data_IF_001995085633
#
_entry.id   IF_001995085633
#
_cell.length_a   1.000
_cell.length_b   1.000
_cell.length_c   1.000
_cell.angle_alpha   90.00
_cell.angle_beta   90.00
_cell.angle_gamma   90.00
#
_symmetry.space_group_name_H-M   'P 1'
#
loop_
_entity.id
_entity.type
_entity.pdbx_description
1 polymer ?
2 non-polymer ?
3 water ?
#
# COMPACT_ATOMS: atom_id res chain seq x y z
N UNK A 7 -11.91 15.25 -1.44
CA UNK A 7 -12.51 14.26 -2.39
C UNK A 7 -11.86 12.90 -2.21
N UNK A 8 -12.51 11.84 -2.70
CA UNK A 8 -11.97 10.48 -2.58
C UNK A 8 -10.57 10.39 -3.18
N UNK A 9 -9.67 9.74 -2.48
CA UNK A 9 -8.29 9.59 -2.96
C UNK A 9 -8.22 8.71 -4.20
N UNK A 10 -7.49 9.20 -5.20
CA UNK A 10 -7.30 8.47 -6.45
C UNK A 10 -5.84 8.02 -6.39
N UNK A 11 -5.65 6.73 -6.15
CA UNK A 11 -4.30 6.17 -5.97
C UNK A 11 -3.82 5.21 -7.05
N UNK A 12 -2.60 5.44 -7.53
CA UNK A 12 -2.03 4.60 -8.55
C UNK A 12 -1.43 3.32 -8.00
N UNK A 13 -2.01 2.19 -8.39
CA UNK A 13 -1.55 0.87 -7.95
C UNK A 13 -0.18 0.59 -8.54
N UNK A 14 0.85 0.56 -7.68
CA UNK A 14 2.22 0.32 -8.13
C UNK A 14 2.62 1.40 -9.16
N UNK A 15 2.00 2.57 -9.01
CA UNK A 15 2.25 3.69 -9.91
C UNK A 15 1.22 3.69 -11.03
N UNK A 16 1.69 3.65 -12.27
CA UNK A 16 0.84 3.61 -13.46
C UNK A 16 1.42 2.44 -14.26
N UNK A 17 1.12 1.21 -13.83
CA UNK A 17 1.56 -0.07 -14.40
C UNK A 17 1.39 -0.33 -15.88
N UNK A 18 0.58 0.47 -16.56
CA UNK A 18 0.39 0.28 -17.99
C UNK A 18 1.20 1.30 -18.79
N UNK A 19 1.72 2.30 -18.09
CA UNK A 19 2.51 3.36 -18.72
C UNK A 19 4.01 3.06 -18.56
N UNK A 20 4.35 2.29 -17.52
CA UNK A 20 5.73 1.92 -17.25
C UNK A 20 5.71 0.69 -16.34
N UNK A 21 6.84 0.00 -16.24
CA UNK A 21 6.88 -1.21 -15.42
C UNK A 21 6.45 -0.94 -13.98
N UNK A 22 5.54 -1.79 -13.50
CA UNK A 22 5.00 -1.65 -12.15
C UNK A 22 6.08 -1.58 -11.07
N UNK A 23 5.79 -0.79 -10.04
CA UNK A 23 6.69 -0.62 -8.91
C UNK A 23 8.10 -0.09 -9.24
N UNK A 24 8.20 0.78 -10.24
CA UNK A 24 9.47 1.39 -10.60
C UNK A 24 9.29 2.89 -10.45
N UNK A 25 10.39 3.61 -10.23
CA UNK A 25 10.33 5.05 -10.05
C UNK A 25 9.60 5.76 -11.20
N UNK A 26 9.85 5.32 -12.42
CA UNK A 26 9.19 5.92 -13.58
C UNK A 26 7.69 5.75 -13.47
N UNK A 27 7.24 4.57 -13.08
CA UNK A 27 5.82 4.31 -12.94
C UNK A 27 5.19 5.22 -11.90
N UNK A 28 5.83 5.37 -10.74
CA UNK A 28 5.29 6.22 -9.70
C UNK A 28 5.27 7.68 -10.16
N UNK A 29 6.33 8.13 -10.82
CA UNK A 29 6.40 9.50 -11.30
C UNK A 29 5.28 9.79 -12.32
N UNK A 30 5.07 8.87 -13.25
CA UNK A 30 4.03 9.05 -14.26
C UNK A 30 2.65 9.12 -13.63
N UNK A 31 2.42 8.33 -12.58
CA UNK A 31 1.14 8.33 -11.91
C UNK A 31 0.88 9.70 -11.26
N UNK A 32 1.91 10.26 -10.65
CA UNK A 32 1.76 11.55 -10.00
C UNK A 32 1.68 12.68 -11.02
N UNK A 33 2.39 12.52 -12.14
CA UNK A 33 2.36 13.54 -13.19
C UNK A 33 0.98 13.55 -13.86
N UNK A 34 0.29 12.42 -13.78
CA UNK A 34 -1.05 12.28 -14.37
C UNK A 34 -2.09 13.01 -13.53
N UNK A 35 -1.73 13.39 -12.32
CA UNK A 35 -2.65 14.11 -11.47
C UNK A 35 -3.30 13.29 -10.36
N UNK A 36 -2.84 12.06 -10.15
CA UNK A 36 -3.40 11.23 -9.10
C UNK A 36 -3.00 11.80 -7.74
N UNK A 37 -3.77 11.47 -6.71
CA UNK A 37 -3.49 11.97 -5.37
C UNK A 37 -2.33 11.29 -4.67
N UNK A 38 -1.96 10.11 -5.16
CA UNK A 38 -0.87 9.37 -4.56
C UNK A 38 -0.68 8.03 -5.22
N UNK A 39 0.12 7.19 -4.59
CA UNK A 39 0.41 5.87 -5.13
C UNK A 39 0.49 4.82 -4.04
N UNK A 40 0.27 3.57 -4.44
CA UNK A 40 0.41 2.45 -3.52
C UNK A 40 1.65 1.74 -4.04
N UNK A 41 2.48 1.26 -3.12
CA UNK A 41 3.70 0.55 -3.49
C UNK A 41 3.92 -0.65 -2.58
N UNK A 42 4.33 -1.76 -3.17
CA UNK A 42 4.57 -2.99 -2.44
C UNK A 42 6.02 -3.06 -1.97
N UNK A 43 6.26 -3.48 -0.74
CA UNK A 43 7.63 -3.63 -0.27
C UNK A 43 7.86 -4.93 0.49
N UNK A 44 9.07 -5.46 0.33
CA UNK A 44 9.51 -6.68 1.01
C UNK A 44 10.87 -6.35 1.60
N UNK A 45 11.16 -6.81 2.82
CA UNK A 45 12.47 -6.53 3.40
C UNK A 45 13.55 -7.47 2.86
N UNK A 46 14.71 -6.89 2.55
CA UNK A 46 15.84 -7.66 2.05
C UNK A 46 16.61 -8.25 3.22
N UNK A 47 17.60 -9.08 2.93
CA UNK A 47 18.40 -9.69 3.98
C UNK A 47 19.03 -8.63 4.86
N UNK A 48 19.45 -7.52 4.26
CA UNK A 48 20.10 -6.44 5.01
C UNK A 48 19.17 -5.33 5.49
N UNK A 49 17.87 -5.62 5.55
CA UNK A 49 16.92 -4.66 6.07
C UNK A 49 16.48 -3.49 5.22
N UNK A 50 16.67 -3.59 3.91
CA UNK A 50 16.24 -2.54 3.00
C UNK A 50 14.86 -2.95 2.48
N UNK A 51 13.98 -1.97 2.29
CA UNK A 51 12.66 -2.30 1.78
C UNK A 51 12.64 -2.15 0.27
N UNK A 52 12.70 -3.30 -0.40
CA UNK A 52 12.70 -3.37 -1.85
C UNK A 52 11.28 -3.20 -2.34
N UNK A 53 11.12 -2.37 -3.36
CA UNK A 53 9.80 -2.11 -3.92
C UNK A 53 9.52 -3.04 -5.09
N UNK A 54 8.76 -4.09 -4.81
CA UNK A 54 8.39 -5.08 -5.83
C UNK A 54 7.25 -5.93 -5.29
N UNK A 55 6.45 -6.48 -6.20
CA UNK A 55 5.30 -7.27 -5.80
C UNK A 55 5.61 -8.71 -5.42
N UNK A 56 6.38 -9.40 -6.25
CA UNK A 56 6.69 -10.80 -5.99
C UNK A 56 7.86 -10.99 -5.03
N UNK A 57 7.75 -11.95 -4.11
CA UNK A 57 8.80 -12.25 -3.14
C UNK A 57 9.93 -13.10 -3.71
N UNK A 58 9.65 -13.80 -4.80
CA UNK A 58 10.65 -14.68 -5.40
C UNK A 58 11.45 -13.98 -6.49
N UNK A 59 12.77 -14.08 -6.38
CA UNK A 59 13.68 -13.46 -7.34
C UNK A 59 14.62 -14.49 -7.92
N UNK A 60 15.34 -14.14 -9.00
CA UNK A 60 16.27 -15.08 -9.62
C UNK A 60 17.34 -15.55 -8.63
N UNK A 61 17.56 -14.76 -7.57
CA UNK A 61 18.56 -15.09 -6.56
C UNK A 61 17.94 -15.71 -5.31
N UNK A 62 16.62 -15.92 -5.34
CA UNK A 62 15.93 -16.50 -4.20
C UNK A 62 14.94 -15.53 -3.56
N UNK A 63 14.32 -15.90 -2.42
CA UNK A 63 13.38 -15.02 -1.75
C UNK A 63 14.03 -13.70 -1.35
N UNK A 64 13.31 -12.60 -1.47
CA UNK A 64 13.86 -11.29 -1.12
C UNK A 64 14.55 -11.23 0.23
N UNK A 65 13.95 -11.84 1.26
CA UNK A 65 14.55 -11.76 2.60
C UNK A 65 15.89 -12.46 2.74
N UNK A 66 16.26 -13.28 1.76
CA UNK A 66 17.54 -13.98 1.80
C UNK A 66 18.60 -13.35 0.91
N UNK A 67 18.28 -12.22 0.29
CA UNK A 67 19.21 -11.56 -0.60
C UNK A 67 19.45 -10.10 -0.20
N UNK A 68 20.70 -9.64 -0.28
CA UNK A 68 21.01 -8.26 0.05
C UNK A 68 20.49 -7.36 -1.07
N UNK A 69 20.07 -6.15 -0.71
CA UNK A 69 19.53 -5.22 -1.68
C UNK A 69 20.48 -4.97 -2.86
N UNK A 70 21.75 -4.71 -2.57
CA UNK A 70 22.73 -4.43 -3.63
C UNK A 70 22.78 -5.55 -4.65
N UNK A 71 22.62 -6.78 -4.20
CA UNK A 71 22.65 -7.92 -5.10
C UNK A 71 21.38 -7.96 -5.95
N UNK A 72 20.23 -7.70 -5.33
CA UNK A 72 18.97 -7.68 -6.08
C UNK A 72 19.00 -6.56 -7.13
N UNK A 73 19.63 -5.45 -6.77
CA UNK A 73 19.73 -4.28 -7.64
C UNK A 73 20.64 -4.55 -8.84
N UNK A 74 21.72 -5.30 -8.63
CA UNK A 74 22.61 -5.62 -9.72
C UNK A 74 21.88 -6.50 -10.72
N UNK A 75 21.11 -7.44 -10.18
CA UNK A 75 20.33 -8.38 -10.98
C UNK A 75 19.13 -7.71 -11.66
N UNK A 76 18.54 -6.74 -10.97
CA UNK A 76 17.34 -6.01 -11.43
C UNK A 76 17.60 -4.51 -11.23
N UNK A 77 18.35 -3.89 -12.14
CA UNK A 77 18.69 -2.45 -12.07
C UNK A 77 17.59 -1.43 -11.79
N UNK A 78 16.36 -1.71 -12.20
CA UNK A 78 15.28 -0.75 -11.95
C UNK A 78 14.51 -0.99 -10.65
N UNK A 79 15.04 -1.85 -9.80
CA UNK A 79 14.39 -2.15 -8.50
C UNK A 79 14.64 -1.01 -7.52
N UNK A 80 13.58 -0.28 -7.13
CA UNK A 80 13.77 0.82 -6.19
C UNK A 80 13.79 0.36 -4.74
N UNK A 81 14.25 1.24 -3.85
CA UNK A 81 14.19 0.96 -2.43
C UNK A 81 13.18 2.01 -1.95
N UNK A 82 12.48 1.69 -0.87
CA UNK A 82 11.44 2.57 -0.35
C UNK A 82 11.74 4.07 -0.29
N UNK A 83 12.90 4.44 0.26
CA UNK A 83 13.25 5.86 0.39
C UNK A 83 13.22 6.62 -0.93
N UNK A 84 13.58 5.95 -2.03
CA UNK A 84 13.60 6.58 -3.33
C UNK A 84 12.20 6.95 -3.81
N UNK A 85 11.22 6.11 -3.48
CA UNK A 85 9.85 6.38 -3.87
C UNK A 85 9.27 7.51 -3.03
N UNK A 86 9.49 7.45 -1.72
CA UNK A 86 8.98 8.48 -0.82
C UNK A 86 9.58 9.84 -1.13
N UNK A 87 10.80 9.83 -1.68
CA UNK A 87 11.49 11.07 -2.01
C UNK A 87 10.76 11.86 -3.09
N UNK A 88 9.85 11.20 -3.81
CA UNK A 88 9.10 11.86 -4.86
C UNK A 88 8.19 12.95 -4.29
N UNK A 89 7.99 12.93 -2.98
CA UNK A 89 7.14 13.92 -2.34
C UNK A 89 7.76 15.31 -2.45
N UNK A 90 9.04 15.34 -2.85
CA UNK A 90 9.74 16.61 -3.03
C UNK A 90 9.22 17.29 -4.28
N UNK A 91 8.96 16.51 -5.32
CA UNK A 91 8.45 17.03 -6.57
C UNK A 91 6.93 17.19 -6.51
N UNK A 92 6.29 16.37 -5.67
CA UNK A 92 4.84 16.42 -5.50
C UNK A 92 4.53 16.50 -4.00
N UNK A 93 4.70 17.69 -3.41
CA UNK A 93 4.46 17.92 -1.98
C UNK A 93 3.10 17.54 -1.41
N UNK A 94 2.07 17.47 -2.26
CA UNK A 94 0.73 17.12 -1.81
C UNK A 94 0.41 15.64 -1.95
N UNK A 95 1.28 14.91 -2.63
CA UNK A 95 1.06 13.48 -2.86
C UNK A 95 1.18 12.65 -1.58
N UNK A 96 0.38 11.58 -1.51
CA UNK A 96 0.41 10.67 -0.37
C UNK A 96 0.90 9.32 -0.85
N UNK A 97 1.48 8.54 0.06
CA UNK A 97 2.04 7.24 -0.28
C UNK A 97 1.52 6.14 0.63
N UNK A 98 0.92 5.13 0.01
CA UNK A 98 0.40 3.99 0.74
C UNK A 98 1.40 2.85 0.53
N UNK A 99 2.15 2.55 1.59
CA UNK A 99 3.15 1.51 1.53
C UNK A 99 2.52 0.20 2.02
N UNK A 100 2.48 -0.81 1.15
CA UNK A 100 1.95 -2.10 1.61
C UNK A 100 3.14 -2.93 2.05
N UNK A 101 3.17 -3.24 3.34
CA UNK A 101 4.24 -4.05 3.88
C UNK A 101 3.88 -5.50 3.64
N UNK A 102 4.70 -6.17 2.85
CA UNK A 102 4.50 -7.56 2.57
C UNK A 102 5.65 -8.23 3.27
N UNK A 103 5.38 -9.31 4.00
CA UNK A 103 6.48 -10.00 4.63
C UNK A 103 6.19 -11.47 4.70
N UNK A 104 7.28 -12.24 4.78
CA UNK A 104 7.10 -13.64 4.91
C UNK A 104 6.57 -13.92 6.31
N UNK A 105 5.25 -14.18 6.42
CA UNK A 105 4.55 -14.42 7.68
C UNK A 105 5.44 -15.11 8.71
N UNK A 106 5.48 -14.55 9.91
CA UNK A 106 6.32 -15.12 10.95
C UNK A 106 7.49 -14.17 11.07
N UNK A 107 7.70 -13.43 9.99
CA UNK A 107 8.78 -12.45 9.90
C UNK A 107 8.16 -11.06 9.78
N UNK A 108 6.83 -11.01 9.76
CA UNK A 108 6.18 -9.72 9.65
C UNK A 108 6.40 -8.76 10.81
N UNK A 109 6.43 -9.28 12.04
CA UNK A 109 6.62 -8.43 13.20
C UNK A 109 7.99 -7.74 13.15
N UNK A 110 9.03 -8.51 12.85
CA UNK A 110 10.38 -7.96 12.77
C UNK A 110 10.48 -6.92 11.65
N UNK A 111 9.92 -7.25 10.49
CA UNK A 111 9.96 -6.32 9.36
C UNK A 111 9.16 -5.08 9.72
N UNK A 112 8.05 -5.28 10.42
CA UNK A 112 7.20 -4.16 10.83
C UNK A 112 7.95 -3.20 11.74
N UNK A 113 8.68 -3.75 12.72
CA UNK A 113 9.45 -2.91 13.63
C UNK A 113 10.50 -2.12 12.86
N UNK A 114 11.12 -2.75 11.87
CA UNK A 114 12.12 -2.09 11.06
C UNK A 114 11.49 -0.95 10.23
N UNK A 115 10.33 -1.22 9.64
CA UNK A 115 9.65 -0.22 8.83
C UNK A 115 9.19 0.95 9.70
N UNK A 116 8.72 0.65 10.90
CA UNK A 116 8.26 1.67 11.82
C UNK A 116 9.37 2.68 12.10
N UNK A 117 10.57 2.18 12.37
CA UNK A 117 11.71 3.05 12.66
C UNK A 117 12.06 3.90 11.46
N UNK A 118 11.99 3.31 10.27
CA UNK A 118 12.31 4.02 9.03
C UNK A 118 11.32 5.13 8.72
N UNK A 119 10.05 4.89 9.00
CA UNK A 119 9.00 5.87 8.71
C UNK A 119 8.66 6.78 9.88
N UNK A 120 9.52 6.80 10.89
CA UNK A 120 9.28 7.63 12.06
C UNK A 120 9.11 9.10 11.72
N UNK A 121 8.00 9.68 12.17
CA UNK A 121 7.74 11.09 11.93
C UNK A 121 7.48 11.52 10.50
N UNK A 122 7.57 10.59 9.54
CA UNK A 122 7.32 10.94 8.14
C UNK A 122 5.85 11.29 7.93
N UNK A 123 5.59 12.27 7.07
CA UNK A 123 4.23 12.69 6.79
C UNK A 123 3.80 12.26 5.39
N UNK A 124 2.49 12.22 5.17
CA UNK A 124 1.96 11.84 3.88
C UNK A 124 2.10 10.37 3.54
N UNK A 125 2.31 9.53 4.56
CA UNK A 125 2.48 8.10 4.35
C UNK A 125 1.68 7.26 5.32
N UNK A 126 1.09 6.18 4.82
CA UNK A 126 0.39 5.26 5.69
C UNK A 126 0.70 3.85 5.20
N UNK A 127 0.77 2.93 6.14
CA UNK A 127 1.11 1.54 5.85
C UNK A 127 -0.08 0.63 5.95
N UNK A 128 -0.21 -0.26 4.98
CA UNK A 128 -1.28 -1.24 4.99
C UNK A 128 -0.65 -2.63 4.92
N UNK A 129 -1.39 -3.63 5.38
CA UNK A 129 -0.90 -4.99 5.36
C UNK A 129 -2.06 -5.97 5.49
N UNK A 130 -1.88 -7.16 4.90
CA UNK A 130 -2.87 -8.23 4.99
C UNK A 130 -2.60 -9.00 6.30
N UNK A 131 -1.45 -8.75 6.91
CA UNK A 131 -1.02 -9.45 8.12
C UNK A 131 -1.36 -8.71 9.41
N UNK A 132 -2.37 -9.21 10.15
CA UNK A 132 -2.76 -8.57 11.41
C UNK A 132 -1.62 -8.46 12.42
N UNK A 133 -0.74 -9.46 12.42
CA UNK A 133 0.37 -9.45 13.37
C UNK A 133 1.36 -8.33 13.07
N UNK A 134 1.59 -8.06 11.80
CA UNK A 134 2.48 -6.98 11.41
C UNK A 134 1.86 -5.65 11.81
N UNK A 135 0.55 -5.52 11.66
CA UNK A 135 -0.13 -4.28 12.03
C UNK A 135 -0.05 -4.01 13.52
N UNK A 136 -0.18 -5.05 14.34
CA UNK A 136 -0.07 -4.88 15.78
C UNK A 136 1.34 -4.42 16.16
N UNK A 137 2.35 -5.00 15.52
CA UNK A 137 3.73 -4.64 15.78
C UNK A 137 4.02 -3.21 15.32
N UNK A 138 3.47 -2.84 14.18
CA UNK A 138 3.65 -1.49 13.64
C UNK A 138 3.07 -0.44 14.58
N UNK A 139 1.85 -0.68 15.05
CA UNK A 139 1.19 0.26 15.94
C UNK A 139 1.93 0.43 17.27
N UNK A 140 2.49 -0.65 17.78
CA UNK A 140 3.22 -0.59 19.04
C UNK A 140 4.54 0.18 18.86
N UNK A 141 5.19 -0.04 17.72
CA UNK A 141 6.48 0.59 17.41
C UNK A 141 6.38 2.05 16.96
N UNK A 142 5.28 2.40 16.32
CA UNK A 142 5.09 3.77 15.84
C UNK A 142 3.63 4.18 16.02
N UNK A 143 3.27 4.59 17.25
CA UNK A 143 1.91 5.01 17.60
C UNK A 143 1.27 6.05 16.69
N UNK A 144 2.09 6.93 16.10
CA UNK A 144 1.55 7.96 15.23
C UNK A 144 1.48 7.67 13.74
N UNK A 145 1.89 6.47 13.34
CA UNK A 145 1.86 6.10 11.93
C UNK A 145 0.50 5.54 11.51
N UNK A 146 -0.19 6.21 10.57
CA UNK A 146 -1.50 5.73 10.13
C UNK A 146 -1.40 4.34 9.47
N UNK A 147 -2.37 3.49 9.77
CA UNK A 147 -2.38 2.12 9.25
C UNK A 147 -3.69 1.70 8.62
N UNK A 148 -3.59 0.75 7.69
CA UNK A 148 -4.75 0.20 7.02
C UNK A 148 -4.69 -1.32 6.99
N UNK A 149 -5.84 -1.97 7.17
CA UNK A 149 -5.93 -3.42 7.15
C UNK A 149 -6.44 -3.88 5.79
N UNK A 150 -5.58 -4.56 5.02
CA UNK A 150 -5.94 -5.10 3.71
C UNK A 150 -6.71 -6.40 3.92
N UNK A 151 -7.76 -6.59 3.13
CA UNK A 151 -8.58 -7.80 3.23
C UNK A 151 -8.92 -8.35 1.86
N UNK A 152 -8.60 -9.62 1.64
CA UNK A 152 -8.91 -10.33 0.39
C UNK A 152 -10.24 -11.07 0.55
N UNK A 153 -10.60 -11.35 1.81
CA UNK A 153 -11.88 -11.96 2.16
C UNK A 153 -12.35 -11.10 3.31
N UNK A 154 -13.64 -11.12 3.61
CA UNK A 154 -14.13 -10.25 4.67
C UNK A 154 -13.76 -10.67 6.09
N UNK A 155 -12.67 -10.10 6.59
CA UNK A 155 -12.18 -10.40 7.93
C UNK A 155 -12.44 -9.21 8.87
N UNK A 156 -13.56 -8.54 8.66
CA UNK A 156 -13.92 -7.37 9.45
C UNK A 156 -13.98 -7.63 10.96
N UNK A 157 -14.19 -8.89 11.35
CA UNK A 157 -14.26 -9.25 12.76
C UNK A 157 -12.99 -8.86 13.54
N UNK A 158 -11.88 -8.70 12.83
CA UNK A 158 -10.62 -8.33 13.48
C UNK A 158 -10.42 -6.84 13.72
N UNK A 159 -11.16 -6.02 12.99
CA UNK A 159 -11.03 -4.58 13.10
C UNK A 159 -11.05 -4.01 14.52
N UNK A 160 -11.97 -4.50 15.38
CA UNK A 160 -12.01 -3.97 16.76
C UNK A 160 -10.73 -4.22 17.56
N UNK A 161 -9.94 -5.21 17.16
CA UNK A 161 -8.71 -5.54 17.87
C UNK A 161 -7.45 -4.99 17.20
N UNK A 162 -7.62 -4.32 16.07
CA UNK A 162 -6.49 -3.74 15.36
C UNK A 162 -6.48 -2.22 15.50
N UNK A 163 -5.28 -1.67 15.63
CA UNK A 163 -5.15 -0.23 15.73
C UNK A 163 -4.96 0.29 14.32
N UNK A 164 -6.06 0.49 13.61
CA UNK A 164 -6.01 0.99 12.24
C UNK A 164 -7.02 2.10 12.01
N UNK A 165 -6.68 3.01 11.11
CA UNK A 165 -7.55 4.13 10.79
C UNK A 165 -8.29 3.84 9.48
N UNK A 166 -7.80 2.84 8.75
CA UNK A 166 -8.41 2.49 7.48
C UNK A 166 -8.53 0.99 7.26
N UNK A 167 -9.48 0.64 6.40
CA UNK A 167 -9.67 -0.75 6.01
C UNK A 167 -9.56 -0.69 4.49
N UNK A 168 -8.79 -1.62 3.94
CA UNK A 168 -8.56 -1.68 2.50
C UNK A 168 -9.14 -2.98 1.94
N UNK A 169 -10.46 -3.00 1.70
CA UNK A 169 -11.09 -4.21 1.17
C UNK A 169 -10.95 -4.41 -0.32
N UNK A 170 -10.86 -5.66 -0.73
CA UNK A 170 -10.85 -6.01 -2.14
C UNK A 170 -12.23 -5.45 -2.55
N UNK A 171 -12.31 -4.85 -3.74
CA UNK A 171 -13.58 -4.26 -4.16
C UNK A 171 -14.80 -5.19 -4.15
N UNK A 172 -14.57 -6.48 -4.32
CA UNK A 172 -15.67 -7.46 -4.32
C UNK A 172 -16.29 -7.65 -2.93
N UNK A 173 -15.64 -7.12 -1.89
CA UNK A 173 -16.16 -7.23 -0.53
C UNK A 173 -16.95 -5.98 -0.17
N UNK A 174 -16.91 -4.99 -1.04
CA UNK A 174 -17.60 -3.74 -0.76
C UNK A 174 -19.06 -3.73 -1.16
N UNK A 175 -19.90 -3.69 -0.13
CA UNK A 175 -21.36 -3.66 -0.29
C UNK A 175 -21.88 -2.57 0.64
N UNK A 176 -23.13 -2.18 0.45
CA UNK A 176 -23.71 -1.14 1.29
C UNK A 176 -23.65 -1.51 2.77
N UNK A 177 -23.98 -2.76 3.09
CA UNK A 177 -23.96 -3.22 4.47
C UNK A 177 -22.55 -3.28 5.05
N UNK A 178 -21.59 -3.74 4.26
CA UNK A 178 -20.21 -3.83 4.72
C UNK A 178 -19.69 -2.43 5.04
N UNK A 179 -20.01 -1.47 4.17
CA UNK A 179 -19.57 -0.09 4.36
C UNK A 179 -20.22 0.52 5.60
N UNK A 180 -21.48 0.17 5.85
CA UNK A 180 -22.17 0.68 7.02
C UNK A 180 -21.42 0.22 8.27
N UNK A 181 -20.95 -1.02 8.25
CA UNK A 181 -20.22 -1.55 9.38
C UNK A 181 -18.91 -0.82 9.60
N UNK A 182 -18.19 -0.55 8.51
CA UNK A 182 -16.91 0.15 8.61
C UNK A 182 -17.11 1.60 9.02
N UNK A 183 -18.18 2.22 8.54
CA UNK A 183 -18.47 3.62 8.89
C UNK A 183 -18.83 3.69 10.37
N UNK A 184 -19.50 2.65 10.85
CA UNK A 184 -19.91 2.56 12.24
C UNK A 184 -18.71 2.65 13.17
N UNK A 185 -17.54 2.27 12.65
CA UNK A 185 -16.30 2.32 13.43
C UNK A 185 -15.45 3.51 13.01
N UNK A 186 -16.00 4.35 12.16
CA UNK A 186 -15.30 5.54 11.70
C UNK A 186 -14.03 5.24 10.92
N UNK A 187 -14.06 4.18 10.12
CA UNK A 187 -12.90 3.81 9.33
C UNK A 187 -12.89 4.46 7.96
N UNK A 188 -11.69 4.69 7.45
CA UNK A 188 -11.44 5.27 6.13
C UNK A 188 -11.41 4.03 5.22
N UNK A 189 -12.25 4.00 4.19
CA UNK A 189 -12.33 2.83 3.31
C UNK A 189 -11.67 3.04 1.95
N UNK A 190 -10.69 2.19 1.63
CA UNK A 190 -9.96 2.27 0.37
C UNK A 190 -10.04 0.93 -0.37
N UNK A 191 -10.72 0.90 -1.51
CA UNK A 191 -10.86 -0.34 -2.27
C UNK A 191 -9.79 -0.52 -3.34
N UNK A 192 -9.55 -1.79 -3.70
CA UNK A 192 -8.56 -2.18 -4.71
C UNK A 192 -9.02 -3.49 -5.36
N UNK A 193 -8.61 -3.76 -6.59
CA UNK A 193 -7.81 -2.88 -7.43
C UNK A 193 -8.88 -2.55 -8.45
N UNK A 194 -9.24 -1.28 -8.55
CA UNK A 194 -10.32 -0.84 -9.42
C UNK A 194 -9.88 -0.28 -10.76
N UNK A 195 -10.11 -1.07 -11.81
CA UNK A 195 -9.71 -0.66 -13.15
C UNK A 195 -10.85 -0.39 -14.14
N UNK A 196 -12.09 -0.48 -13.66
CA UNK A 196 -13.24 -0.26 -14.54
C UNK A 196 -14.11 0.88 -14.07
N UNK A 197 -14.59 1.67 -15.03
CA UNK A 197 -15.45 2.81 -14.73
C UNK A 197 -16.72 2.38 -13.99
N UNK A 198 -17.36 1.31 -14.48
CA UNK A 198 -18.58 0.85 -13.84
C UNK A 198 -18.39 0.54 -12.36
N UNK A 199 -17.40 -0.28 -12.05
CA UNK A 199 -17.12 -0.67 -10.67
C UNK A 199 -16.69 0.53 -9.84
N UNK A 200 -15.88 1.40 -10.44
CA UNK A 200 -15.41 2.60 -9.74
C UNK A 200 -16.60 3.46 -9.33
N UNK A 201 -17.56 3.64 -10.22
CA UNK A 201 -18.72 4.46 -9.91
C UNK A 201 -19.60 3.78 -8.86
N UNK A 202 -19.68 2.45 -8.90
CA UNK A 202 -20.48 1.71 -7.93
C UNK A 202 -19.89 1.95 -6.54
N UNK A 203 -18.57 1.83 -6.44
CA UNK A 203 -17.88 2.01 -5.16
C UNK A 203 -17.98 3.43 -4.61
N UNK A 204 -17.81 4.43 -5.47
CA UNK A 204 -17.89 5.81 -5.04
C UNK A 204 -19.30 6.18 -4.61
N UNK A 205 -20.29 5.58 -5.26
CA UNK A 205 -21.68 5.85 -4.92
C UNK A 205 -21.94 5.39 -3.49
N UNK A 206 -21.13 4.43 -3.03
CA UNK A 206 -21.26 3.91 -1.67
C UNK A 206 -20.53 4.80 -0.67
N UNK A 207 -19.87 5.84 -1.19
CA UNK A 207 -19.17 6.77 -0.33
C UNK A 207 -17.75 6.43 0.11
N UNK A 208 -17.08 5.55 -0.62
CA UNK A 208 -15.71 5.18 -0.25
C UNK A 208 -14.78 6.38 -0.22
N UNK A 209 -13.70 6.25 0.56
CA UNK A 209 -12.73 7.32 0.73
C UNK A 209 -11.54 7.27 -0.20
N UNK A 210 -11.36 6.16 -0.90
CA UNK A 210 -10.24 6.05 -1.81
C UNK A 210 -10.31 4.83 -2.69
N UNK A 211 -9.63 4.89 -3.82
CA UNK A 211 -9.59 3.79 -4.77
C UNK A 211 -8.16 3.63 -5.28
N UNK A 212 -7.71 2.38 -5.33
CA UNK A 212 -6.37 2.03 -5.82
C UNK A 212 -6.62 1.32 -7.15
N UNK A 213 -6.03 1.82 -8.23
CA UNK A 213 -6.24 1.19 -9.53
C UNK A 213 -5.07 1.29 -10.49
N UNK A 214 -5.09 0.45 -11.53
CA UNK A 214 -4.02 0.41 -12.53
C UNK A 214 -4.19 1.41 -13.67
N UNK A 215 -5.35 2.04 -13.76
CA UNK A 215 -5.61 2.99 -14.85
C UNK A 215 -5.93 4.40 -14.36
N UNK A 216 -4.98 5.33 -14.49
CA UNK A 216 -5.20 6.72 -14.05
C UNK A 216 -6.44 7.37 -14.67
N UNK A 217 -6.68 7.13 -15.95
CA UNK A 217 -7.81 7.73 -16.64
C UNK A 217 -9.15 7.41 -15.96
N UNK A 218 -9.25 6.20 -15.42
CA UNK A 218 -10.47 5.76 -14.75
C UNK A 218 -10.67 6.45 -13.41
N UNK A 219 -9.57 6.70 -12.70
CA UNK A 219 -9.65 7.32 -11.39
C UNK A 219 -9.73 8.84 -11.37
N UNK A 220 -9.05 9.48 -12.33
CA UNK A 220 -9.02 10.94 -12.41
C UNK A 220 -10.34 11.71 -12.32
N UNK A 221 -11.35 11.33 -13.10
CA UNK A 221 -12.63 12.04 -13.08
C UNK A 221 -13.47 11.81 -11.81
N UNK A 222 -13.09 10.83 -11.02
CA UNK A 222 -13.81 10.50 -9.80
C UNK A 222 -13.56 11.55 -8.72
N UNK A 223 -14.63 12.00 -8.07
CA UNK A 223 -14.50 12.98 -7.02
C UNK A 223 -14.99 14.37 -7.41
N UNK A 224 -14.08 15.34 -7.38
CA UNK A 224 -14.46 16.70 -7.72
C UNK A 224 -13.25 17.62 -7.90
#
# INVERSE_FOLDING_TARGET
MTAFRQRPLRLGHRGAPLKAKENTLESFRLALEAGLDGVELDVWPTRDGVFAVRHDPDTPLGPVFQVDYADLKAQEPDLPRLEEVLALKEAFPQAVFNVELKSFPGLGEEAARRLAALLRGREGVWVSSFDPLALLALRKAAPGLPLGFLMAEDHSALLPCLGVEAVHPHHALVTEEAVAGWRKRGLFVVAWTVNEEGEARRLLALGLDGLIGDRPEVLLPLGG
#
